data_IF_080882408581
#
_entry.id   IF_080882408581
#
_cell.length_a   1.000
_cell.length_b   1.000
_cell.length_c   1.000
_cell.angle_alpha   90.00
_cell.angle_beta   90.00
_cell.angle_gamma   90.00
#
_symmetry.space_group_name_H-M   'P 1'
#
loop_
_entity.id
_entity.type
_entity.pdbx_description
1 polymer ?
#
# COMPACT_ATOMS: atom_id res chain seq x y z
N UNK A 1 -1.16 -8.51 16.26
CA UNK A 1 -1.88 -7.33 15.43
C UNK A 1 -0.58 -6.82 14.31
N UNK A 2 -0.31 -6.95 12.90
CA UNK A 2 0.41 -6.86 12.19
C UNK A 2 0.68 -5.51 11.90
N UNK A 3 1.57 -4.48 12.44
CA UNK A 3 2.29 -2.93 12.36
C UNK A 3 2.62 -2.77 11.15
N UNK A 4 1.62 -1.99 10.65
CA UNK A 4 1.74 -1.60 8.85
C UNK A 4 2.74 0.03 9.28
N UNK A 5 2.53 0.67 10.70
CA UNK A 5 3.84 1.70 10.35
C UNK A 5 4.88 1.23 10.41
N UNK A 6 5.51 -0.08 10.26
CA UNK A 6 7.05 -0.22 10.52
C UNK A 6 7.07 -1.32 9.66
N UNK A 7 7.42 -1.64 8.35
CA UNK A 7 7.40 -3.50 7.88
C UNK A 7 8.86 -2.82 6.67
N UNK A 8 9.44 -4.71 6.56
CA UNK A 8 10.44 -4.82 5.68
C UNK A 8 9.47 -4.99 4.50
N UNK A 9 10.54 -4.26 3.50
CA UNK A 9 9.93 -4.48 1.53
C UNK A 9 11.38 -5.28 1.15
N UNK A 10 11.11 -6.37 0.39
CA UNK A 10 12.02 -7.29 -0.77
C UNK A 10 12.20 -8.38 -0.39
N UNK A 11 13.51 -8.95 -0.91
CA UNK A 11 14.08 -7.91 -1.85
C UNK A 11 13.71 -7.78 -3.06
N UNK A 12 14.49 -6.37 -3.83
CA UNK A 12 14.19 -6.15 -4.92
C UNK A 12 14.65 -7.20 -5.76
N UNK A 13 14.95 -6.87 -7.29
CA UNK A 13 14.91 -7.81 -8.20
C UNK A 13 16.47 -7.78 -8.01
N UNK A 14 17.33 -6.95 -7.65
CA UNK A 14 18.80 -6.67 -7.27
C UNK A 14 19.71 -6.95 -5.91
N UNK A 15 17.87 -7.44 -5.27
CA UNK A 15 19.17 -8.21 -3.36
C UNK A 15 18.32 -7.23 -2.93
N UNK A 16 17.92 -6.32 -3.14
CA UNK A 16 18.16 -4.79 -1.86
C UNK A 16 16.86 -4.99 -0.78
N UNK A 17 16.71 -4.99 0.36
CA UNK A 17 15.72 -4.55 1.28
C UNK A 17 15.41 -3.05 1.81
N UNK A 18 14.35 -2.78 2.22
CA UNK A 18 14.01 -1.73 2.33
C UNK A 18 13.05 -1.50 3.96
N UNK A 19 13.87 -0.84 5.02
CA UNK A 19 12.78 -0.64 5.89
C UNK A 19 11.67 0.24 5.50
N UNK A 20 10.68 -0.26 6.00
CA UNK A 20 9.32 1.18 5.33
C UNK A 20 8.80 1.49 6.48
N UNK A 21 8.41 2.72 6.75
CA UNK A 21 7.52 3.87 7.85
C UNK A 21 6.71 4.34 6.87
N UNK A 22 5.52 4.03 7.40
CA UNK A 22 3.93 4.77 7.38
C UNK A 22 4.81 6.26 7.88
N UNK A 23 4.31 7.45 6.79
CA UNK A 23 4.51 8.60 7.23
C UNK A 23 3.04 9.24 7.60
N UNK A 24 2.24 9.48 6.35
CA UNK A 24 0.77 10.10 6.45
C UNK A 24 -0.32 9.19 5.92
N UNK A 25 -1.42 9.71 5.69
CA UNK A 25 -2.54 8.82 4.92
C UNK A 25 -3.48 10.25 4.69
N UNK A 26 -3.89 10.28 3.67
CA UNK A 26 -5.02 11.78 3.29
C UNK A 26 -5.61 11.59 1.95
N UNK A 27 -6.60 12.24 1.96
CA UNK A 27 -7.15 12.49 0.89
C UNK A 27 -6.82 13.10 0.27
N UNK A 28 -6.38 13.03 -1.30
CA UNK A 28 -5.31 13.91 -2.08
C UNK A 28 -6.19 15.19 -2.54
N UNK A 29 -7.12 15.40 -2.55
CA UNK A 29 -7.84 17.05 -2.92
C UNK A 29 -7.67 17.69 -2.03
N UNK A 30 -7.22 17.72 -0.76
CA UNK A 30 -6.11 18.67 -0.19
C UNK A 30 -4.67 19.05 -0.45
N UNK A 31 -4.32 18.13 -1.04
CA UNK A 31 -2.18 18.35 -1.39
C UNK A 31 -2.27 18.87 -2.74
N UNK A 32 -2.89 18.25 -3.67
CA UNK A 32 -2.60 18.15 -4.70
C UNK A 32 -3.97 18.06 -6.15
N UNK A 33 -4.78 18.61 -5.64
CA UNK A 33 -5.88 18.51 -6.40
C UNK A 33 -6.54 16.99 -7.10
N UNK A 34 -6.59 16.28 -6.53
CA UNK A 34 -6.66 14.61 -6.90
C UNK A 34 -7.68 14.05 -6.29
N UNK A 35 -8.69 12.98 -6.93
CA UNK A 35 -9.62 12.10 -5.98
C UNK A 35 -9.17 11.03 -5.87
N UNK A 36 -8.06 10.69 -5.06
CA UNK A 36 -7.79 9.70 -4.51
C UNK A 36 -7.32 9.81 -3.05
N UNK A 37 -7.56 8.45 -2.09
CA UNK A 37 -6.69 8.78 -0.81
C UNK A 37 -5.21 8.05 -1.13
N UNK A 38 -3.94 9.13 -0.72
CA UNK A 38 -2.55 8.77 -0.88
C UNK A 38 -2.20 8.27 0.78
N UNK A 39 -1.14 7.32 0.44
CA UNK A 39 -0.75 6.90 1.40
C UNK A 39 0.16 7.38 1.11
N UNK A 40 1.42 7.57 1.85
CA UNK A 40 3.07 7.57 2.00
C UNK A 40 3.76 7.49 2.77
N UNK A 41 4.82 6.39 2.51
CA UNK A 41 5.88 5.81 3.00
C UNK A 41 7.27 6.61 2.91
N UNK A 42 8.09 6.13 3.49
CA UNK A 42 9.80 6.32 3.74
C UNK A 42 9.98 5.32 3.73
N UNK A 43 11.26 4.67 2.80
CA UNK A 43 11.97 3.36 2.60
C UNK A 43 13.32 3.86 2.81
N UNK A 44 14.09 3.13 3.50
CA UNK A 44 15.33 3.31 3.79
C UNK A 44 16.11 1.94 3.09
N UNK A 45 17.11 2.28 2.37
CA UNK A 45 17.76 1.20 1.95
C UNK A 45 19.05 0.23 2.72
N UNK A 46 19.33 -0.73 2.82
CA UNK A 46 20.47 -0.92 3.47
C UNK A 46 21.89 -0.28 3.60
N UNK A 47 21.79 0.44 2.52
CA UNK A 47 23.06 1.18 2.58
C UNK A 47 22.85 2.87 3.41
N UNK A 48 21.68 3.04 3.82
CA UNK A 48 21.19 4.24 4.52
C UNK A 48 20.80 5.32 4.11
N UNK A 49 20.38 4.72 2.84
CA UNK A 49 19.62 5.87 0.88
C UNK A 49 18.03 6.18 1.49
N UNK A 50 17.90 6.93 1.45
CA UNK A 50 16.45 7.71 2.00
C UNK A 50 15.97 8.00 0.82
N UNK A 51 13.98 7.03 0.38
CA UNK A 51 12.80 7.78 -0.69
C UNK A 51 12.00 7.69 0.10
N UNK A 52 11.33 8.90 -0.89
CA UNK A 52 9.57 8.73 -0.41
C UNK A 52 8.95 8.02 -1.56
N UNK A 53 8.21 7.21 -1.14
CA UNK A 53 6.55 6.55 -2.05
C UNK A 53 5.08 6.98 -1.38
N UNK A 54 4.57 7.76 -2.92
CA UNK A 54 3.07 7.86 -2.15
C UNK A 54 2.41 6.90 -3.38
N UNK A 55 1.71 5.99 -2.37
CA UNK A 55 0.52 5.47 -2.93
C UNK A 55 -0.74 6.00 -3.45
N UNK A 56 -1.10 6.13 -4.60
CA UNK A 56 -2.17 6.67 -5.06
C UNK A 56 -3.75 6.01 -5.42
N UNK A 57 -4.67 5.69 -4.07
CA UNK A 57 -6.01 5.03 -4.58
C UNK A 57 -6.92 5.62 -4.76
N UNK A 58 -7.16 5.32 -6.38
CA UNK A 58 -8.59 6.23 -6.50
C UNK A 58 -9.86 6.25 -5.95
N UNK A 59 -10.30 7.14 -5.48
CA UNK A 59 -11.64 7.16 -4.39
C UNK A 59 -12.71 6.31 -5.07
N UNK A 60 -12.86 6.44 -6.74
CA UNK A 60 -14.30 6.09 -7.25
C UNK A 60 -13.95 4.57 -7.28
N UNK A 61 -13.00 4.27 -7.36
CA UNK A 61 -12.01 2.73 -7.68
C UNK A 61 -12.28 1.75 -5.86
N UNK A 62 -12.00 2.56 -5.07
CA UNK A 62 -12.13 1.84 -3.93
C UNK A 62 -13.43 1.77 -2.97
N UNK A 63 -14.60 2.76 -3.68
CA UNK A 63 -15.49 2.80 -3.21
C UNK A 63 -16.18 1.30 -3.94
N UNK A 64 -15.74 1.32 -5.14
CA UNK A 64 -15.75 -0.12 -6.16
C UNK A 64 -16.11 -1.19 -4.89
N UNK A 65 -14.39 -1.60 -5.02
CA UNK A 65 -13.84 -2.61 -4.14
C UNK A 65 -14.74 -2.56 -2.47
N UNK A 66 -14.65 -2.08 -2.10
CA UNK A 66 -15.28 -1.86 -1.12
C UNK A 66 -17.19 -2.58 -0.99
N UNK A 67 -17.38 -1.74 -1.82
CA UNK A 67 -19.05 -2.33 -1.78
C UNK A 67 -19.03 -3.94 -2.40
N UNK A 68 -18.00 -4.28 -3.26
CA UNK A 68 -17.99 -5.80 -4.21
C UNK A 68 -17.53 -6.49 -2.88
N UNK A 69 -16.55 -6.41 -1.87
CA UNK A 69 -16.32 -7.04 -0.93
C UNK A 69 -16.89 -7.00 0.50
N UNK A 70 -17.62 -6.22 0.28
CA UNK A 70 -18.62 -5.65 1.81
C UNK A 70 -17.61 -5.39 2.78
N UNK A 71 -16.86 -5.13 2.54
CA UNK A 71 -15.42 -4.29 3.54
C UNK A 71 -15.67 -2.50 3.81
N UNK A 72 -15.75 -2.50 4.84
CA UNK A 72 -15.79 -0.89 5.28
C UNK A 72 -14.00 -0.29 4.67
N UNK A 73 -14.55 0.89 4.25
CA UNK A 73 -13.57 1.98 3.70
C UNK A 73 -13.20 2.91 4.73
N UNK A 74 -11.94 2.04 5.42
CA UNK A 74 -11.51 2.81 6.86
C UNK A 74 -9.80 3.14 6.26
N UNK A 75 -8.87 3.53 7.39
CA UNK A 75 -8.42 3.90 7.31
C UNK A 75 -7.18 2.79 7.37
N UNK A 76 -7.43 1.96 8.26
CA UNK A 76 -6.70 0.78 8.34
C UNK A 76 -6.75 -0.18 6.95
N UNK A 77 -7.61 -0.19 6.46
CA UNK A 77 -8.25 -0.64 5.05
C UNK A 77 -7.04 -0.42 3.72
N UNK A 78 -7.39 1.14 3.81
CA UNK A 78 -6.66 2.05 2.66
C UNK A 78 -5.23 1.59 2.86
N UNK A 79 -4.56 1.74 4.06
CA UNK A 79 -3.49 1.80 4.58
C UNK A 79 -2.45 0.51 3.98
N UNK A 80 -3.55 -1.02 4.26
CA UNK A 80 -2.99 -2.27 3.87
C UNK A 80 -2.71 -2.47 2.24
N UNK A 81 -4.39 -2.11 1.81
CA UNK A 81 -3.83 -1.88 0.24
C UNK A 81 -2.99 -1.70 -0.33
N UNK A 82 -2.68 0.19 0.25
CA UNK A 82 -0.89 0.64 0.02
C UNK A 82 0.15 -0.08 0.31
N UNK A 83 0.14 -0.84 1.51
CA UNK A 83 1.13 -1.29 1.51
C UNK A 83 0.99 -2.65 0.73
N UNK A 84 0.66 -3.43 0.55
CA UNK A 84 0.73 -4.46 -0.58
C UNK A 84 0.87 -4.32 -1.77
N UNK A 85 0.68 -3.05 -2.13
CA UNK A 85 0.94 -2.21 -3.59
C UNK A 85 2.31 -2.12 -3.35
N UNK A 86 3.20 -1.63 -1.90
CA UNK A 86 4.37 -1.19 -1.97
C UNK A 86 5.26 -2.67 -2.02
N UNK A 87 4.70 -3.36 -1.27
CA UNK A 87 5.34 -4.91 -1.28
C UNK A 87 5.86 -5.53 -2.54
N UNK A 88 4.71 -5.22 -3.81
CA UNK A 88 4.48 -6.07 -4.75
C UNK A 88 5.62 -4.69 -5.91
N UNK A 89 5.62 -3.72 -5.54
CA UNK A 89 6.59 -3.03 -6.29
C UNK A 89 7.90 -2.84 -6.07
N UNK A 90 8.90 -3.04 -4.86
CA UNK A 90 9.54 -3.38 -4.71
C UNK A 90 10.17 -4.50 -4.94
N UNK A 91 8.91 -5.61 -4.76
CA UNK A 91 9.42 -7.34 -4.87
C UNK A 91 9.92 -7.30 -6.65
N UNK A 92 9.06 -6.60 -7.23
CA UNK A 92 9.59 -6.69 -8.83
C UNK A 92 9.86 -5.45 -9.20
N UNK A 93 10.53 -4.70 -8.80
CA UNK A 93 10.96 -3.32 -9.44
C UNK A 93 10.99 -2.08 -9.88
N UNK A 94 8.93 -2.32 -10.29
CA UNK A 94 8.05 -1.91 -11.08
C UNK A 94 7.79 0.05 -10.47
N UNK A 95 8.28 0.51 -11.24
CA UNK A 95 8.24 1.90 -10.72
C UNK A 95 8.81 2.93 -9.95
N UNK A 96 10.02 2.15 -9.50
CA UNK A 96 10.76 2.20 -8.17
C UNK A 96 11.31 3.87 -8.19
N UNK A 97 10.88 4.50 -9.50
CA UNK A 97 11.96 5.46 -9.56
C UNK A 97 10.98 6.80 -9.91
N UNK A 98 9.39 6.05 -9.63
CA UNK A 98 8.41 7.17 -9.37
C UNK A 98 7.99 7.81 -7.79
N UNK A 99 7.64 8.83 -7.44
CA UNK A 99 7.96 8.94 -6.24
C UNK A 99 6.50 8.95 -5.90
N UNK A 100 5.60 8.77 -6.85
CA UNK A 100 3.79 8.75 -6.63
C UNK A 100 3.56 7.87 -7.76
N UNK A 101 2.88 6.87 -7.20
CA UNK A 101 2.42 5.84 -8.05
C UNK A 101 0.50 5.38 -7.97
N UNK A 102 -0.07 5.25 -8.93
CA UNK A 102 -1.70 4.81 -8.74
C UNK A 102 -1.61 3.68 -8.68
N UNK A 103 -2.72 3.40 -8.34
CA UNK A 103 -2.79 1.85 -8.41
C UNK A 103 -4.12 1.24 -9.31
N UNK A 104 -4.23 0.42 -10.10
CA UNK A 104 -5.06 0.37 -10.79
C UNK A 104 -6.48 -0.69 -10.31
N UNK A 105 -7.45 -0.39 -10.95
CA UNK A 105 -8.46 -0.99 -10.57
C UNK A 105 -8.04 -2.65 -9.85
N UNK A 106 -7.59 -3.42 -10.91
CA UNK A 106 -7.49 -4.89 -11.11
C UNK A 106 -6.83 -5.08 -9.75
N UNK A 107 -5.57 -4.68 -9.58
CA UNK A 107 -4.40 -4.67 -8.42
C UNK A 107 -5.27 -4.31 -6.99
N UNK A 108 -6.31 -3.16 -6.91
CA UNK A 108 -7.50 -2.97 -5.80
C UNK A 108 -7.52 -4.42 -5.49
N UNK A 109 -8.49 -4.75 -6.86
CA UNK A 109 -9.04 -6.26 -5.87
C UNK A 109 -8.34 -6.95 -5.64
N UNK A 110 -7.54 -7.75 -6.48
CA UNK A 110 -6.61 -8.21 -6.17
C UNK A 110 -5.77 -8.35 -4.53
N UNK A 111 -5.35 -7.08 -3.91
CA UNK A 111 -5.14 -7.26 -2.49
C UNK A 111 -6.08 -6.95 -2.03
N UNK A 112 -7.70 -6.57 -1.92
CA UNK A 112 -8.21 -6.95 -1.20
C UNK A 112 -8.71 -8.37 -0.92
N UNK A 113 -8.71 -9.16 -1.99
CA UNK A 113 -8.64 -10.30 -1.62
C UNK A 113 -7.59 -11.25 -0.94
N UNK A 114 -6.36 -10.78 -1.23
CA UNK A 114 -5.23 -11.02 -0.55
C UNK A 114 -5.37 -10.80 0.81
N UNK A 115 -6.00 -9.44 1.40
CA UNK A 115 -6.03 -9.38 2.44
C UNK A 115 -7.44 -9.67 3.30
N UNK A 116 -8.17 -9.74 2.91
CA UNK A 116 -9.25 -10.71 3.10
C UNK A 116 -9.14 -12.46 3.38
N UNK A 117 -8.33 -12.91 2.53
CA UNK A 117 -7.70 -14.09 3.08
C UNK A 117 -6.60 -14.73 4.43
N UNK A 118 -5.84 -13.33 4.25
CA UNK A 118 -5.29 -13.11 5.79
C UNK A 118 -5.90 -13.16 6.93
N UNK A 119 -6.92 -12.23 7.05
CA UNK A 119 -8.15 -11.89 7.89
C UNK A 119 -8.60 -13.56 8.04
N UNK A 120 -8.84 -13.86 7.30
CA UNK A 120 -9.62 -15.32 7.80
C UNK A 120 -8.45 -15.99 8.39
N UNK A 121 -7.55 -16.44 7.91
CA UNK A 121 -6.17 -17.23 8.25
C UNK A 121 -5.86 -16.95 9.56
N UNK A 122 -5.82 -15.58 10.00
CA UNK A 122 -5.29 -15.07 11.10
C UNK A 122 -6.72 -15.39 12.46
N UNK A 123 -7.71 -15.34 11.95
CA UNK A 123 -9.03 -15.48 12.86
C UNK A 123 -9.17 -17.17 13.15
N UNK A 124 -8.57 -18.06 12.27
CA UNK A 124 -8.67 -19.27 12.33
C UNK A 124 -7.20 -20.09 13.08
N UNK A 125 -6.42 -19.04 13.40
CA UNK A 125 -5.15 -19.07 13.97
C UNK A 125 -5.46 -18.98 15.35
N UNK A 126 -6.40 -18.07 16.22
CA UNK A 126 -6.45 -17.82 17.73
C UNK A 126 -7.45 -18.56 18.28
#
# INVERSE_FOLDING_TARGET
>A
MLNFRQFEAGPDPFGRKFQVMFKWLQTAISIRMADTVDVKFILIDDDGGRSEKTIALPHADLQRVSRETSRAMDDPWCARLAETHLLHLVATGEDMEKDLVTVPLADLRRYADEIAREEKSAAHAG
#
